data_IF_161698681421
#
_entry.id   IF_161698681421
#
_cell.length_a   1.000
_cell.length_b   1.000
_cell.length_c   1.000
_cell.angle_alpha   90.00
_cell.angle_beta   90.00
_cell.angle_gamma   90.00
#
_symmetry.space_group_name_H-M   'P 1'
#
loop_
_entity.id
_entity.type
_entity.pdbx_description
1 polymer ?
#
# COMPACT_ATOMS: atom_id res chain seq x y z
N UNK A 1 29.82 3.05 11.01
CA UNK A 1 28.66 2.34 12.18
C UNK A 1 28.01 1.47 11.13
N UNK A 2 28.32 1.46 10.03
CA UNK A 2 27.33 0.36 8.50
C UNK A 2 27.49 -1.26 8.19
N UNK A 3 28.34 -1.83 9.06
CA UNK A 3 28.19 -3.48 8.88
C UNK A 3 27.01 -4.30 9.61
N UNK A 4 26.31 -3.51 10.46
CA UNK A 4 25.58 -4.03 10.99
C UNK A 4 23.57 -3.93 9.84
N UNK A 5 24.34 -3.29 9.49
CA UNK A 5 22.53 -2.97 8.69
C UNK A 5 22.61 -4.15 7.05
N UNK A 6 23.92 -4.13 6.72
CA UNK A 6 23.96 -5.45 5.49
C UNK A 6 23.84 -7.01 5.72
N UNK A 7 24.29 -6.79 7.28
CA UNK A 7 24.10 -8.31 8.02
C UNK A 7 22.82 -8.77 8.09
N UNK A 8 21.56 -7.87 8.46
CA UNK A 8 20.33 -7.77 8.94
C UNK A 8 19.35 -8.56 7.88
N UNK A 9 20.37 -8.56 6.40
CA UNK A 9 19.60 -8.46 5.14
C UNK A 9 19.47 -10.41 4.76
N UNK A 10 20.39 -10.84 5.43
CA UNK A 10 21.20 -11.86 4.80
C UNK A 10 20.95 -12.91 5.95
N UNK A 11 20.09 -12.43 7.19
CA UNK A 11 19.51 -13.46 8.12
C UNK A 11 17.96 -14.02 7.59
N UNK A 12 17.79 -15.30 7.07
CA UNK A 12 17.10 -16.15 6.62
C UNK A 12 16.48 -16.37 8.30
N UNK A 13 15.30 -15.51 8.44
CA UNK A 13 14.37 -16.14 9.46
C UNK A 13 13.18 -16.96 9.39
N UNK A 14 13.36 -18.11 10.39
CA UNK A 14 12.35 -19.26 10.69
C UNK A 14 10.94 -18.71 11.28
N UNK A 15 10.02 -18.73 10.51
CA UNK A 15 8.81 -19.26 11.42
C UNK A 15 8.32 -20.22 11.20
N UNK A 16 7.49 -20.53 12.30
CA UNK A 16 6.52 -21.74 12.74
C UNK A 16 5.27 -21.72 13.03
N UNK A 17 4.32 -21.71 12.18
CA UNK A 17 2.55 -21.64 12.17
C UNK A 17 2.35 -22.74 12.31
N UNK A 18 1.15 -23.07 13.26
CA UNK A 18 0.00 -24.45 13.47
C UNK A 18 -0.98 -23.80 12.15
N UNK A 19 -1.64 -24.82 11.42
CA UNK A 19 -2.42 -24.58 10.33
C UNK A 19 -3.33 -25.71 10.36
N UNK A 20 -4.44 -26.04 9.89
CA UNK A 20 -5.25 -26.84 9.98
C UNK A 20 -5.36 -27.62 8.99
N UNK A 21 -5.61 -29.40 9.17
CA UNK A 21 -5.22 -30.23 8.57
C UNK A 21 -5.62 -30.33 7.45
N UNK A 22 -6.76 -29.37 6.84
CA UNK A 22 -7.22 -29.44 5.45
C UNK A 22 -5.99 -28.06 4.55
N UNK A 23 -5.79 -27.04 5.17
CA UNK A 23 -4.87 -26.46 4.68
C UNK A 23 -3.48 -26.76 4.49
N UNK A 24 -2.71 -27.91 5.32
CA UNK A 24 -1.87 -28.75 5.47
C UNK A 24 -2.07 -29.83 4.09
N UNK A 25 -3.41 -30.24 3.64
CA UNK A 25 -3.14 -30.97 2.88
C UNK A 25 -3.63 -30.56 1.25
N UNK A 26 -4.49 -28.92 1.11
CA UNK A 26 -4.38 -28.68 0.03
C UNK A 26 -3.10 -28.00 -0.21
N UNK A 27 -1.52 -27.27 0.72
CA UNK A 27 -0.25 -27.21 0.62
C UNK A 27 0.43 -28.28 -0.03
N UNK A 28 0.01 -29.62 0.14
CA UNK A 28 0.41 -30.71 0.06
C UNK A 28 0.49 -31.07 -1.45
N UNK A 29 -0.98 -31.04 -1.89
CA UNK A 29 -1.18 -31.42 -2.97
C UNK A 29 -0.89 -30.07 -4.08
N UNK A 30 -1.08 -28.73 -3.93
CA UNK A 30 -0.63 -27.31 -4.09
C UNK A 30 1.52 -27.78 -4.79
N UNK A 31 1.66 -28.31 -3.44
CA UNK A 31 3.34 -28.25 -4.27
C UNK A 31 3.77 -29.52 -5.17
N UNK A 32 2.75 -30.38 -4.73
CA UNK A 32 2.84 -31.23 -5.81
C UNK A 32 2.89 -31.08 -7.25
N UNK A 33 1.27 -30.78 -7.40
CA UNK A 33 1.37 -29.94 -8.82
C UNK A 33 2.04 -28.79 -9.86
N UNK A 34 2.71 -28.21 -8.68
CA UNK A 34 3.68 -26.92 -9.02
C UNK A 34 5.15 -27.40 -9.03
N UNK A 35 5.15 -28.41 -8.23
CA UNK A 35 7.03 -28.90 -8.30
C UNK A 35 7.34 -28.39 -7.67
N UNK A 36 7.66 -27.42 -6.39
CA UNK A 36 7.82 -26.84 -5.76
C UNK A 36 7.78 -26.74 -4.06
N UNK A 37 8.52 -26.77 -3.47
CA UNK A 37 8.76 -26.70 -1.84
C UNK A 37 7.53 -26.24 -1.28
N UNK A 38 6.69 -26.53 -0.25
CA UNK A 38 6.08 -25.96 0.52
C UNK A 38 6.39 -24.31 1.28
N UNK A 39 7.46 -24.99 1.53
CA UNK A 39 8.34 -23.10 1.89
C UNK A 39 8.38 -22.32 1.29
N UNK A 40 8.74 -22.99 -0.51
CA UNK A 40 8.39 -21.75 -0.79
C UNK A 40 7.07 -20.93 -1.50
N UNK A 41 5.78 -22.30 -1.47
CA UNK A 41 4.16 -21.43 -1.94
C UNK A 41 4.10 -20.65 -0.51
N UNK A 42 4.36 -21.40 0.68
CA UNK A 42 3.90 -20.35 1.63
C UNK A 42 4.68 -18.97 1.64
N UNK A 43 5.68 -18.96 1.11
CA UNK A 43 6.84 -17.78 0.74
C UNK A 43 6.19 -16.83 -0.11
N UNK A 44 5.47 -17.19 -1.19
CA UNK A 44 5.42 -16.54 -2.25
C UNK A 44 3.67 -15.78 -1.74
N UNK A 45 2.73 -17.09 -0.83
CA UNK A 45 1.39 -16.81 -0.71
C UNK A 45 1.95 -15.40 0.28
N UNK A 46 2.56 -15.09 1.08
CA UNK A 46 2.75 -14.42 2.16
C UNK A 46 3.22 -13.00 1.01
N UNK A 47 4.16 -13.21 0.21
CA UNK A 47 4.82 -12.15 -0.46
C UNK A 47 3.62 -11.33 -1.25
N UNK A 48 2.55 -12.34 -1.76
CA UNK A 48 1.68 -11.95 -2.20
C UNK A 48 0.34 -11.09 -1.55
N UNK A 49 -0.03 -11.69 -0.32
CA UNK A 49 -0.65 -11.32 0.77
C UNK A 49 -0.05 -9.77 1.56
N UNK A 50 1.01 -9.62 1.53
CA UNK A 50 1.45 -8.63 2.04
C UNK A 50 1.43 -7.20 1.19
N UNK A 51 2.12 -7.32 0.02
CA UNK A 51 2.39 -6.72 -1.28
C UNK A 51 0.33 -5.92 -1.61
N UNK A 52 -0.90 -7.32 -1.48
CA UNK A 52 -2.28 -6.64 -1.42
C UNK A 52 -2.17 -5.79 -0.04
N UNK A 53 -2.26 -5.98 0.87
CA UNK A 53 -2.59 -4.90 2.12
C UNK A 53 -1.35 -3.66 1.85
N UNK A 54 -0.73 -3.40 0.91
CA UNK A 54 0.79 -2.55 0.69
C UNK A 54 0.27 -1.52 -0.33
N UNK A 55 -1.17 -1.96 -1.12
CA UNK A 55 -1.46 -0.92 -2.11
C UNK A 55 -1.99 -0.03 -1.40
N UNK A 56 -1.08 1.11 -1.01
CA UNK A 56 -1.35 2.22 -0.18
C UNK A 56 -3.05 2.83 -0.45
N UNK A 57 -3.44 2.97 0.83
CA UNK A 57 -5.00 3.25 0.48
C UNK A 57 -4.58 4.86 -0.03
N UNK A 58 -5.55 4.99 -1.09
CA UNK A 58 -5.80 6.54 -1.64
C UNK A 58 -5.18 7.58 -0.70
N UNK A 59 -6.09 7.49 0.65
CA UNK A 59 -5.98 8.40 1.65
C UNK A 59 -4.41 8.41 1.74
N UNK A 60 -3.59 7.46 2.33
CA UNK A 60 -2.18 8.10 2.67
C UNK A 60 -1.16 8.36 1.59
N UNK A 61 -1.75 8.43 0.14
CA UNK A 61 -0.99 9.23 -0.56
C UNK A 61 -1.02 10.44 -0.77
N UNK A 62 -2.09 11.11 0.07
CA UNK A 62 -2.49 12.45 0.00
C UNK A 62 -2.54 12.94 1.81
N UNK A 63 -1.93 12.09 2.53
CA UNK A 63 -1.81 12.50 4.22
C UNK A 63 -1.10 13.62 4.57
N UNK A 64 0.20 13.70 3.33
CA UNK A 64 1.09 14.67 3.86
C UNK A 64 0.57 15.98 3.07
N UNK A 65 -0.27 15.67 1.95
CA UNK A 65 -1.17 16.68 1.63
C UNK A 65 -2.40 17.32 2.65
N UNK A 66 -2.94 16.52 3.14
CA UNK A 66 -4.01 16.45 4.50
C UNK A 66 -3.31 17.28 5.51
N UNK A 67 -3.47 18.83 6.01
CA UNK A 67 -2.89 19.64 6.56
C UNK A 67 -2.05 20.79 5.85
N UNK A 68 -1.22 20.60 4.61
CA UNK A 68 -0.52 21.43 4.17
C UNK A 68 -1.25 22.43 3.03
N UNK A 69 -2.24 22.19 2.71
CA UNK A 69 -3.28 22.90 1.86
C UNK A 69 -3.33 23.94 3.12
N UNK A 70 -2.26 25.21 2.96
CA UNK A 70 -1.98 26.36 3.72
C UNK A 70 -2.62 27.35 2.44
N UNK A 71 -3.57 26.71 1.62
CA UNK A 71 -3.97 27.57 0.46
C UNK A 71 -4.49 29.47 1.06
N UNK A 72 -4.70 29.50 2.39
CA UNK A 72 -5.45 30.76 3.31
C UNK A 72 -6.81 31.01 2.42
N UNK A 73 -7.34 29.96 2.07
CA UNK A 73 -8.54 29.67 1.57
C UNK A 73 -9.40 28.64 2.42
N UNK A 74 -10.11 29.12 3.78
CA UNK A 74 -10.16 28.61 5.15
C UNK A 74 -11.34 27.74 4.59
N UNK A 75 -12.17 27.55 3.53
CA UNK A 75 -13.86 26.97 3.62
C UNK A 75 -13.60 26.21 2.72
N UNK A 76 -12.64 25.74 1.89
CA UNK A 76 -12.66 25.46 0.15
C UNK A 76 -13.63 24.18 0.40
N UNK A 77 -14.19 23.23 1.32
CA UNK A 77 -14.98 22.12 1.74
C UNK A 77 -16.41 22.58 2.02
N UNK A 78 -16.54 23.83 2.37
CA UNK A 78 -18.19 24.42 2.55
C UNK A 78 -18.42 25.22 1.44
N UNK A 79 -17.69 25.88 0.69
CA UNK A 79 -17.79 27.23 -0.34
C UNK A 79 -17.28 26.45 -1.27
N UNK A 80 -16.79 25.32 -1.75
CA UNK A 80 -16.40 24.44 -3.07
C UNK A 80 -17.53 25.53 -4.62
N UNK A 81 -18.73 24.94 -3.94
CA UNK A 81 -19.51 25.43 -5.39
C UNK A 81 -19.58 27.19 -5.36
N UNK A 82 -19.12 28.21 -4.77
CA UNK A 82 -19.32 29.20 -4.98
C UNK A 82 -17.75 29.57 -5.61
N UNK A 83 -16.53 28.96 -4.98
CA UNK A 83 -15.51 28.94 -6.01
C UNK A 83 -15.47 28.70 -7.11
N UNK A 84 -15.84 27.58 -7.42
CA UNK A 84 -16.46 27.14 -9.01
C UNK A 84 -17.00 28.00 -9.46
N UNK A 85 -17.90 28.74 -9.45
CA UNK A 85 -19.09 29.51 -9.79
C UNK A 85 -18.15 31.11 -10.17
N UNK A 86 -17.05 31.23 -9.58
CA UNK A 86 -16.95 32.67 -9.19
C UNK A 86 -15.61 32.07 -10.11
N UNK A 87 -15.16 31.34 -10.51
CA UNK A 87 -13.83 31.06 -11.42
C UNK A 87 -14.32 30.61 -12.64
N UNK A 88 -15.58 29.95 -12.93
CA UNK A 88 -16.05 29.95 -13.98
C UNK A 88 -16.41 30.90 -14.51
N UNK A 89 -16.89 32.00 -13.55
CA UNK A 89 -17.57 33.54 -14.53
C UNK A 89 -15.72 34.12 -15.08
N UNK A 90 -14.94 34.24 -14.25
CA UNK A 90 -13.45 34.98 -14.13
C UNK A 90 -12.81 34.10 -15.27
N UNK A 91 -13.03 33.17 -15.37
CA UNK A 91 -12.33 32.24 -16.63
C UNK A 91 -12.53 32.35 -18.42
N UNK A 92 -12.98 33.65 -18.43
CA UNK A 92 -13.09 34.20 -20.16
C UNK A 92 -11.72 35.16 -20.01
N UNK A 93 -11.16 35.72 -18.90
CA UNK A 93 -9.81 36.51 -19.47
C UNK A 93 -8.53 36.03 -18.24
N UNK A 94 -7.14 35.86 -19.36
CA UNK A 94 -5.88 35.83 -19.12
C UNK A 94 -5.69 37.13 -18.45
N UNK A 95 -4.94 36.97 -17.62
CA UNK A 95 -4.15 38.31 -17.25
C UNK A 95 -2.69 37.57 -16.64
N UNK A 96 -1.68 38.62 -17.51
CA UNK A 96 -0.19 38.65 -17.86
C UNK A 96 0.65 38.77 -16.60
#
# INVERSE_FOLDING_TARGET
>A
MQYNVLRRELMERQLTVRISAALAEELEKAARRLGRKRSEIVRMALEQFLEAEHTERPIERVRDLLGRIDTGIPDLGERHREYLIERLRHGAGTPA
#
